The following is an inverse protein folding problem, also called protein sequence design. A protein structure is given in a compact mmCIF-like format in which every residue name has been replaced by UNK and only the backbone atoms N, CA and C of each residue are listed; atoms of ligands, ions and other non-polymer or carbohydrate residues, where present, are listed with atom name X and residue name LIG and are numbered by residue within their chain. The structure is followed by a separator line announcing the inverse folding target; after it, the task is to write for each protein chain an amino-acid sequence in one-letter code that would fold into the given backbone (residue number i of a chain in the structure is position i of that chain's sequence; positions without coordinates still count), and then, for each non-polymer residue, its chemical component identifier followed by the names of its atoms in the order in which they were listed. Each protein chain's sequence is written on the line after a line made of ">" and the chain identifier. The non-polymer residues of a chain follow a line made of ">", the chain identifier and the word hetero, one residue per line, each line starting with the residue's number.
data_IF_321644653111
#
_entry.id   IF_321644653111
#
_cell.length_a   1.000
_cell.length_b   1.000
_cell.length_c   1.000
_cell.angle_alpha   90.00
_cell.angle_beta   90.00
_cell.angle_gamma   90.00
#
_symmetry.space_group_name_H-M   'P 1'
#
loop_
_entity.id
_entity.type
_entity.pdbx_description
1 polymer ?
#
# COMPACT_ATOMS: atom_id res chain seq x y z
N UNK A 1 -0.98 -8.61 -4.21
CA UNK A 1 -0.94 -7.91 -3.03
C UNK A 1 -2.16 -8.07 -3.07
N UNK A 2 -2.90 -7.72 -0.86
CA UNK A 2 -3.79 -7.63 -0.40
C UNK A 2 -4.17 -6.00 0.22
N UNK A 3 -4.99 -5.61 -0.16
CA UNK A 3 -5.36 -4.30 0.22
C UNK A 3 -6.71 -3.93 0.73
N UNK A 4 -6.65 -3.17 1.38
CA UNK A 4 -7.74 -2.87 2.31
C UNK A 4 -8.01 -0.96 1.96
N UNK A 5 -9.52 -1.14 1.63
CA UNK A 5 -10.00 0.05 1.09
C UNK A 5 -10.16 0.92 3.04
N UNK A 6 -9.53 2.04 2.98
CA UNK A 6 -9.74 2.68 3.99
C UNK A 6 -10.56 4.21 3.70
N UNK A 7 -10.98 4.75 2.73
CA UNK A 7 -11.42 6.14 2.12
C UNK A 7 -13.08 5.56 2.88
N UNK A 8 -13.21 6.44 3.58
CA UNK A 8 -14.71 6.93 4.02
C UNK A 8 -15.34 6.84 2.43
N UNK A 9 -15.40 7.33 1.50
CA UNK A 9 -15.83 7.37 0.11
C UNK A 9 -16.02 6.30 -0.53
N UNK A 10 -15.37 5.28 0.08
CA UNK A 10 -14.69 4.08 -0.99
C UNK A 10 -13.71 4.42 -2.09
N UNK A 11 -13.22 4.09 -3.19
CA UNK A 11 -12.32 4.30 -4.49
C UNK A 11 -12.90 3.53 -5.30
N UNK A 12 -12.99 4.21 -6.23
CA UNK A 12 -13.00 4.54 -7.75
C UNK A 12 -12.56 3.57 -8.56
N UNK A 13 -13.32 2.54 -9.17
CA UNK A 13 -12.55 1.50 -9.98
C UNK A 13 -12.74 1.91 -11.53
N UNK A 14 -11.61 2.16 -12.78
CA UNK A 14 -11.57 2.51 -13.75
C UNK A 14 -10.95 1.30 -14.56
N UNK A 15 -11.76 1.52 -16.25
CA UNK A 15 -11.24 0.35 -17.49
C UNK A 15 -9.65 0.82 -17.16
N UNK A 16 -9.17 1.88 -17.65
CA UNK A 16 -7.70 2.40 -17.66
C UNK A 16 -6.93 2.86 -16.76
N UNK A 17 -5.85 3.36 -16.62
CA UNK A 17 -4.90 4.13 -15.36
C UNK A 17 -4.79 5.32 -16.60
N UNK A 18 -5.22 6.43 -15.40
CA UNK A 18 -5.53 8.01 -16.63
C UNK A 18 -5.57 9.13 -15.14
N UNK A 19 -4.73 10.16 -15.53
CA UNK A 19 -4.85 11.18 -14.85
C UNK A 19 -5.68 11.98 -15.00
N UNK A 20 -6.61 11.80 -16.34
CA UNK A 20 -7.97 12.52 -16.44
C UNK A 20 -8.98 12.60 -16.00
N UNK A 21 -9.63 13.14 -15.33
CA UNK A 21 -10.81 12.70 -14.43
C UNK A 21 -12.22 12.25 -15.26
N UNK A 22 -11.75 13.26 -16.92
CA UNK A 22 -13.53 12.46 -17.59
C UNK A 22 -13.56 11.34 -17.68
N UNK A 23 -12.04 10.09 -17.11
CA UNK A 23 -12.58 9.01 -17.67
C UNK A 23 -13.65 8.23 -16.90
N UNK A 24 -14.78 7.38 -17.28
CA UNK A 24 -16.18 7.20 -16.56
C UNK A 24 -15.43 6.41 -15.13
N UNK A 25 -16.19 6.33 -14.16
CA UNK A 25 -15.93 5.32 -13.04
C UNK A 25 -16.81 3.97 -13.38
N UNK A 26 -16.45 3.03 -13.53
CA UNK A 26 -17.09 1.54 -13.59
C UNK A 26 -18.13 1.47 -12.64
N UNK A 27 -17.27 1.55 -11.02
CA UNK A 27 -17.34 0.96 -9.94
C UNK A 27 -16.98 1.48 -8.69
N UNK A 28 -17.94 1.74 -7.58
CA UNK A 28 -17.09 2.38 -6.43
C UNK A 28 -16.56 0.34 -5.39
N UNK A 29 -15.44 0.70 -4.64
CA UNK A 29 -15.54 -0.48 -3.63
C UNK A 29 -15.40 0.19 -2.55
N UNK A 30 -16.49 -0.24 -1.60
CA UNK A 30 -16.74 0.50 -0.29
C UNK A 30 -15.25 0.23 0.54
N UNK A 31 -15.65 1.44 1.35
CA UNK A 31 -14.50 1.29 2.94
C UNK A 31 -14.83 -0.11 4.14
N UNK A 32 -13.42 -0.70 4.11
CA UNK A 32 -13.19 -2.38 4.68
C UNK A 32 -13.12 -3.08 3.39
N UNK A 33 -13.27 -3.07 2.50
CA UNK A 33 -13.18 -3.80 1.21
C UNK A 33 -11.38 -4.29 1.16
N UNK A 34 -11.43 -5.67 0.98
CA UNK A 34 -9.99 -6.10 0.51
C UNK A 34 -9.64 -6.62 -0.53
N UNK A 35 -8.95 -5.86 -1.66
CA UNK A 35 -9.06 -6.04 -3.09
C UNK A 35 -7.27 -6.70 -3.19
N UNK A 36 -7.25 -7.52 -4.38
CA UNK A 36 -6.18 -7.81 -4.73
C UNK A 36 -5.74 -7.18 -5.80
N UNK A 37 -4.26 -6.79 -6.06
CA UNK A 37 -3.90 -6.11 -6.97
C UNK A 37 -2.36 -5.72 -6.95
N UNK A 38 -1.85 -5.33 -7.98
CA UNK A 38 -0.40 -4.43 -8.08
C UNK A 38 -0.24 -3.28 -8.23
N UNK A 39 0.89 -2.30 -7.61
CA UNK A 39 0.89 -0.86 -7.36
C UNK A 39 1.63 -0.67 -8.62
N UNK A 40 1.18 0.08 -9.78
CA UNK A 40 1.99 1.01 -10.78
C UNK A 40 1.74 2.38 -10.57
N UNK A 41 2.79 3.23 -10.84
CA UNK A 41 2.33 4.64 -11.65
C UNK A 41 1.01 5.08 -10.57
N UNK A 42 1.24 5.15 -9.67
CA UNK A 42 0.07 5.67 -8.41
C UNK A 42 -1.10 5.18 -9.14
N UNK A 43 -1.32 4.11 -9.32
CA UNK A 43 -2.78 3.30 -9.71
C UNK A 43 -2.56 1.83 -9.26
N UNK A 44 -3.45 1.15 -8.82
CA UNK A 44 -3.29 -0.12 -8.26
C UNK A 44 -4.20 -1.01 -9.92
N UNK A 45 -3.53 -1.93 -10.64
CA UNK A 45 -4.13 -3.13 -11.24
C UNK A 45 -4.74 -3.82 -10.06
N UNK A 46 -6.07 -4.30 -10.82
CA UNK A 46 -7.22 -5.34 -9.70
C UNK A 46 -6.72 -6.61 -10.42
N UNK A 47 -5.99 -7.68 -9.61
CA UNK A 47 -6.08 -8.54 -9.86
C UNK A 47 -7.37 -10.12 -9.45
N UNK A 48 -7.92 -9.32 -8.92
CA UNK A 48 -9.50 -9.73 -8.25
C UNK A 48 -10.04 -9.07 -7.24
N UNK A 49 -11.26 -8.75 -7.26
CA UNK A 49 -11.85 -8.14 -6.41
C UNK A 49 -12.34 -8.32 -4.98
N UNK A 50 -11.56 -9.48 -4.22
CA UNK A 50 -11.39 -10.29 -3.16
C UNK A 50 -12.65 -10.40 -3.05
N UNK A 51 -13.06 -9.79 -1.75
CA UNK A 51 -14.40 -10.54 -1.35
C UNK A 51 -15.42 -9.81 -1.77
N UNK A 52 -15.39 -8.69 -2.37
CA UNK A 52 -16.60 -8.10 -3.38
C UNK A 52 -17.63 -8.90 -4.01
N UNK A 53 -18.74 -9.28 -4.07
CA UNK A 53 -19.99 -9.94 -4.76
C UNK A 53 -19.17 -10.26 -6.65
N UNK A 54 -18.60 -8.89 -7.22
CA UNK A 54 -18.83 -8.61 -7.99
C UNK A 54 -16.73 -9.09 -8.24
N UNK A 55 -16.26 -9.25 -7.90
CA UNK A 55 -14.81 -9.40 -7.83
C UNK A 55 -13.80 -9.70 -9.09
N UNK A 56 -14.96 -10.67 -10.27
CA UNK A 56 -14.73 -11.69 -11.45
C UNK A 56 -14.97 -10.53 -12.40
N UNK A 57 -14.94 -9.24 -12.39
CA UNK A 57 -15.51 -7.95 -13.22
C UNK A 57 -14.57 -7.01 -13.30
N UNK A 58 -13.79 -7.25 -12.01
CA UNK A 58 -12.98 -6.48 -11.11
C UNK A 58 -11.61 -6.28 -11.78
N UNK A 59 -11.34 -7.67 -12.45
CA UNK A 59 -10.31 -8.18 -12.86
C UNK A 59 -9.32 -7.47 -14.00
N UNK A 60 -8.47 -6.89 -13.82
CA UNK A 60 -8.12 -6.00 -14.97
C UNK A 60 -7.82 -5.00 -15.19
N UNK A 61 -9.02 -4.34 -13.83
CA UNK A 61 -9.19 -3.03 -13.94
C UNK A 61 -8.02 -2.34 -12.82
N UNK A 62 -8.68 -0.63 -12.33
CA UNK A 62 -7.45 -0.25 -12.19
C UNK A 62 -8.46 0.90 -11.12
N UNK A 63 -7.39 0.80 -9.74
CA UNK A 63 -7.89 1.65 -9.02
C UNK A 63 -6.52 3.11 -8.71
N UNK A 64 -7.32 4.52 -8.51
CA UNK A 64 -6.72 5.13 -8.55
C UNK A 64 -6.08 5.34 -6.89
N UNK A 65 -4.97 5.26 -6.62
CA UNK A 65 -3.76 5.30 -5.36
C UNK A 65 -4.12 7.06 -4.83
N UNK A 66 -4.26 7.83 -5.46
CA UNK A 66 -3.89 9.20 -4.93
C UNK A 66 -2.65 10.34 -4.82
N UNK A 67 -2.61 11.18 -4.50
CA UNK A 67 -1.61 11.93 -4.09
C UNK A 67 -1.70 12.06 -2.83
N UNK A 68 -2.87 11.86 -2.17
CA UNK A 68 -3.39 12.33 -0.49
C UNK A 68 -2.95 10.97 0.49
N UNK A 69 -3.74 11.22 1.59
CA UNK A 69 -3.40 9.84 2.84
C UNK A 69 -4.17 9.26 1.78
N UNK A 70 -3.18 7.84 2.00
CA UNK A 70 -3.86 6.83 1.02
C UNK A 70 -5.08 5.91 1.24
N UNK A 71 -5.80 5.82 0.31
CA UNK A 71 -7.44 5.37 0.17
C UNK A 71 -6.95 3.89 0.10
N UNK A 72 -5.88 3.33 0.09
CA UNK A 72 -5.59 2.11 0.20
C UNK A 72 -4.14 1.76 1.14
N UNK A 73 -5.01 0.78 2.35
CA UNK A 73 -3.85 0.09 3.00
C UNK A 73 -2.82 -0.89 2.41
N UNK A 74 -2.15 -1.39 2.14
CA UNK A 74 -1.47 -2.24 2.07
C UNK A 74 -1.33 -3.65 3.41
N UNK A 75 -1.99 -4.42 3.19
CA UNK A 75 -2.51 -5.60 4.38
C UNK A 75 -1.44 -6.59 4.25
N UNK A 76 -0.79 -6.80 3.44
CA UNK A 76 0.57 -7.99 3.12
C UNK A 76 1.80 -7.93 3.29
N UNK A 77 2.52 -6.34 3.65
CA UNK A 77 3.75 -5.83 3.88
C UNK A 77 4.09 -6.58 5.41
N UNK A 78 4.51 -7.57 5.68
CA UNK A 78 5.23 -7.86 6.74
C UNK A 78 6.54 -7.92 6.57
N UNK A 79 6.86 -7.03 6.88
CA UNK A 79 8.64 -6.85 7.27
C UNK A 79 8.74 -7.64 8.69
N UNK A 80 9.66 -8.47 8.76
CA UNK A 80 10.24 -9.11 9.70
C UNK A 80 11.54 -8.36 9.95
N UNK A 81 11.73 -7.78 11.33
CA UNK A 81 13.16 -7.40 12.15
C UNK A 81 14.00 -8.56 12.26
N UNK A 82 15.01 -8.91 11.64
CA UNK A 82 15.29 -10.24 11.89
C UNK A 82 16.67 -9.99 13.26
N UNK A 83 17.29 -8.63 13.18
CA UNK A 83 18.22 -8.62 13.84
C UNK A 83 18.13 -7.13 14.11
N UNK A 84 18.46 -6.14 15.47
CA UNK A 84 18.38 -5.03 15.79
C UNK A 84 19.78 -4.63 16.16
N UNK A 85 20.57 -3.71 15.70
CA UNK A 85 22.01 -3.49 16.27
C UNK A 85 21.86 -1.71 16.66
N UNK A 86 23.03 -1.42 16.99
CA UNK A 86 22.66 -0.08 17.73
C UNK A 86 22.61 0.91 16.55
N UNK A 87 22.91 0.88 15.18
CA UNK A 87 22.95 1.96 14.70
C UNK A 87 22.05 1.22 13.42
N UNK A 88 21.55 0.12 13.46
CA UNK A 88 21.48 -1.03 12.48
C UNK A 88 19.92 -1.61 12.55
N UNK A 89 19.33 -1.93 11.56
CA UNK A 89 18.76 -3.46 11.61
C UNK A 89 18.32 -4.08 10.11
N UNK A 90 18.44 -5.42 10.51
CA UNK A 90 18.60 -6.13 9.73
C UNK A 90 17.15 -6.84 9.56
N UNK A 91 16.59 -6.43 8.56
CA UNK A 91 15.16 -6.70 7.80
C UNK A 91 14.98 -7.77 6.99
N UNK A 92 14.12 -8.44 7.00
CA UNK A 92 13.78 -9.63 5.83
C UNK A 92 12.41 -9.75 5.30
N UNK A 93 11.96 -9.43 4.05
CA UNK A 93 10.43 -9.45 3.53
C UNK A 93 10.59 -10.61 2.35
N UNK A 94 9.58 -11.39 2.28
CA UNK A 94 9.25 -12.06 1.34
C UNK A 94 8.80 -11.71 -0.03
N UNK A 95 8.90 -10.49 0.01
CA UNK A 95 8.54 -9.74 -1.50
C UNK A 95 6.92 -10.22 -2.07
N UNK A 96 7.12 -9.64 -2.92
CA UNK A 96 5.45 -9.94 -3.88
C UNK A 96 5.97 -11.47 -4.58
N UNK A 97 5.22 -12.61 -4.36
CA UNK A 97 5.09 -13.80 -4.77
C UNK A 97 4.72 -13.93 -6.14
N UNK A 98 4.98 -13.38 -6.75
CA UNK A 98 5.05 -13.06 -8.16
C UNK A 98 5.98 -13.27 -9.28
N UNK A 99 6.35 -14.29 -10.56
CA UNK A 99 7.20 -14.56 -11.24
C UNK A 99 7.34 -13.24 -12.12
N UNK A 100 8.57 -12.72 -12.38
CA UNK A 100 8.40 -12.14 -13.25
C UNK A 100 8.64 -10.16 -13.53
N UNK A 101 7.78 -10.10 -12.20
CA UNK A 101 7.63 -8.40 -11.61
C UNK A 101 9.05 -7.75 -11.27
N UNK A 102 9.51 -7.26 -11.81
CA UNK A 102 10.29 -6.61 -11.33
C UNK A 102 9.80 -4.91 -10.36
N UNK A 103 9.96 -5.08 -8.97
CA UNK A 103 9.48 -3.97 -8.25
C UNK A 103 10.98 -3.26 -7.41
N UNK A 104 10.53 -1.84 -7.74
CA UNK A 104 11.45 -1.10 -6.80
C UNK A 104 10.45 -0.62 -5.47
N UNK A 105 11.34 -0.93 -4.10
CA UNK A 105 11.15 -0.65 -2.62
C UNK A 105 11.61 0.32 -2.12
N UNK A 106 11.20 1.44 -1.85
CA UNK A 106 12.14 2.62 -0.70
C UNK A 106 11.49 2.51 0.52
N UNK A 107 12.64 1.69 1.54
CA UNK A 107 12.81 1.67 2.94
C UNK A 107 12.45 3.23 3.35
N UNK A 108 11.77 3.43 4.50
CA UNK A 108 12.06 5.00 4.90
C UNK A 108 11.60 4.51 6.49
N UNK A 109 12.99 4.46 7.44
CA UNK A 109 12.60 4.29 9.24
C UNK A 109 12.61 5.77 9.37
N UNK A 110 11.62 6.23 10.66
CA UNK A 110 12.02 6.93 11.76
C UNK A 110 12.17 6.79 12.87
N UNK A 111 12.91 7.70 13.67
CA UNK A 111 12.93 7.40 15.15
C UNK A 111 11.66 7.69 15.58
N UNK A 112 11.03 6.87 16.10
CA UNK A 112 10.21 7.03 17.39
C UNK A 112 10.48 8.11 18.30
N UNK A 113 10.06 8.81 19.28
CA UNK A 113 10.40 9.90 19.60
C UNK A 113 10.19 8.62 20.97
N UNK A 114 11.57 9.00 21.78
CA UNK A 114 11.66 7.96 23.24
C UNK A 114 10.36 8.44 23.83
N UNK A 115 9.27 7.06 24.12
CA UNK A 115 8.42 7.05 24.52
C UNK A 115 9.06 7.75 26.60
N UNK A 116 8.42 8.77 26.48
CA UNK A 116 8.79 9.24 28.06
C UNK A 116 8.27 7.48 29.19
N UNK A 117 9.37 7.75 29.91
CA UNK A 117 8.69 6.75 31.04
C UNK A 117 6.97 6.63 31.70
N UNK A 118 6.35 5.64 31.39
CA UNK A 118 5.18 5.75 31.81
C UNK A 118 4.15 6.40 30.85
N UNK A 119 4.55 6.99 29.81
CA UNK A 119 3.92 7.11 28.50
C UNK A 119 3.33 5.67 27.59
N UNK A 120 2.24 5.62 27.38
CA UNK A 120 2.20 4.29 26.38
C UNK A 120 1.87 4.64 24.74
N UNK A 121 2.71 4.18 23.91
CA UNK A 121 3.21 3.96 22.78
C UNK A 121 2.07 5.13 21.94
N UNK A 122 1.87 6.34 21.70
CA UNK A 122 1.44 6.89 20.73
C UNK A 122 1.62 6.06 19.41
N UNK A 123 0.31 6.07 18.84
CA UNK A 123 0.14 5.25 17.35
C UNK A 123 0.84 6.20 16.02
N UNK A 124 1.40 6.02 15.31
CA UNK A 124 2.99 6.68 15.00
C UNK A 124 2.10 8.38 13.81
N UNK A 125 2.32 8.87 14.21
CA UNK A 125 1.95 10.54 13.74
C UNK A 125 2.65 11.17 12.69
N UNK A 126 2.13 11.44 11.67
CA UNK A 126 3.16 11.71 10.80
C UNK A 126 4.06 13.00 10.61
N UNK A 127 5.47 13.12 10.51
CA UNK A 127 6.61 14.26 10.15
C UNK A 127 7.52 13.19 9.01
N UNK A 128 7.41 13.28 7.77
CA UNK A 128 8.28 13.08 6.21
C UNK A 128 9.58 13.39 6.47
N UNK A 129 10.66 12.68 6.79
CA UNK A 129 12.06 12.90 7.09
C UNK A 129 12.42 12.46 5.77
N UNK A 130 13.89 12.47 4.78
CA UNK A 130 14.38 12.34 3.41
C UNK A 130 14.88 11.31 4.20
N UNK A 131 14.24 9.67 3.79
CA UNK A 131 15.70 8.17 3.96
C UNK A 131 16.59 8.34 2.71
N UNK A 132 17.31 7.41 2.63
CA UNK A 132 18.26 7.02 1.44
C UNK A 132 17.20 5.70 1.15
N UNK A 133 17.73 5.74 -0.15
CA UNK A 133 17.05 4.59 -1.26
C UNK A 133 18.14 3.50 -1.21
N UNK A 134 17.90 2.03 -0.75
CA UNK A 134 18.52 1.26 -0.59
C UNK A 134 17.82 0.04 -2.04
N UNK A 135 18.62 -0.02 -3.03
CA UNK A 135 18.34 -1.18 -4.59
C UNK A 135 18.72 -2.25 -3.85
N UNK A 136 17.74 -2.82 -4.09
CA UNK A 136 17.30 -4.78 -3.46
C UNK A 136 17.01 -5.26 -4.96
N UNK A 137 18.40 -5.62 -5.35
CA UNK A 137 18.05 -6.62 -7.04
C UNK A 137 17.86 -7.71 -6.86
#
# INVERSE_FOLDING_TARGET
>A
MEYEVVADAGVAVRAEPTEKEEEPEITRVPKGSVVRGFCGGGWLRLESGGTLPQAAELKGKWVFLGAGPADLVLLSLRIEVRRSFAEAVSVAWEGIPHKGLRVKYGLRWRRTRKAKPGQEPLLPYHDVGRGREAVIS
#
